data_IF_703639743175
#
_entry.id   IF_703639743175
#
_cell.length_a   1.000
_cell.length_b   1.000
_cell.length_c   1.000
_cell.angle_alpha   90.00
_cell.angle_beta   90.00
_cell.angle_gamma   90.00
#
_symmetry.space_group_name_H-M   'P 1'
#
loop_
_entity.id
_entity.type
_entity.pdbx_description
1 polymer ?
#
# COMPACT_ATOMS: atom_id res chain seq x y z
N UNK A 1 -28.89 -41.34 3.51
CA UNK A 1 -29.95 -41.86 3.50
C UNK A 1 -30.97 -41.84 2.97
N UNK A 2 -31.60 -40.27 3.00
CA UNK A 2 -32.94 -39.52 2.91
C UNK A 2 -33.21 -38.86 1.25
N UNK A 3 -32.07 -39.04 0.51
CA UNK A 3 -32.55 -38.47 -0.93
C UNK A 3 -32.62 -39.87 -1.88
N UNK A 4 -32.51 -41.27 -1.45
CA UNK A 4 -32.81 -41.95 -2.50
C UNK A 4 -34.08 -42.65 -2.40
N UNK A 5 -34.83 -42.27 -1.21
CA UNK A 5 -36.68 -41.98 -1.77
C UNK A 5 -37.35 -41.19 -2.22
N UNK A 6 -36.56 -40.08 -2.53
CA UNK A 6 -37.59 -39.39 -3.16
C UNK A 6 -37.69 -39.36 -5.01
N UNK A 7 -36.45 -39.99 -5.05
CA UNK A 7 -36.28 -40.50 -6.56
C UNK A 7 -37.09 -41.66 -6.92
N UNK A 8 -37.76 -42.67 -6.29
CA UNK A 8 -38.65 -43.33 -6.52
C UNK A 8 -40.14 -43.00 -6.77
N UNK A 9 -40.38 -41.57 -6.38
CA UNK A 9 -41.72 -40.93 -6.90
C UNK A 9 -41.77 -40.66 -7.92
N UNK A 10 -40.26 -40.33 -9.12
CA UNK A 10 -40.72 -39.75 -10.34
C UNK A 10 -40.50 -40.78 -11.20
N UNK A 11 -40.29 -42.15 -10.66
CA UNK A 11 -40.62 -42.96 -11.96
C UNK A 11 -41.98 -43.69 -12.35
N UNK A 12 -43.14 -43.26 -11.67
CA UNK A 12 -44.31 -43.45 -11.44
C UNK A 12 -45.04 -42.43 -12.15
N UNK A 13 -44.45 -41.56 -12.79
CA UNK A 13 -44.96 -40.48 -13.43
C UNK A 13 -44.42 -39.25 -14.45
N UNK A 14 -43.48 -40.55 -15.53
CA UNK A 14 -42.60 -40.13 -16.25
C UNK A 14 -43.15 -39.06 -17.02
N UNK A 15 -44.23 -38.76 -17.59
CA UNK A 15 -44.76 -36.99 -18.22
C UNK A 15 -44.90 -36.12 -16.99
N UNK A 16 -44.76 -35.99 -15.66
CA UNK A 16 -44.80 -34.95 -15.00
C UNK A 16 -43.06 -34.94 -14.24
N UNK A 17 -42.45 -35.67 -14.92
CA UNK A 17 -40.97 -35.75 -14.07
C UNK A 17 -40.47 -34.52 -15.69
N UNK A 18 -40.67 -35.94 -16.89
CA UNK A 18 -40.14 -34.90 -17.98
C UNK A 18 -40.83 -33.37 -18.45
N UNK A 19 -41.91 -32.78 -17.78
CA UNK A 19 -41.89 -31.81 -17.76
C UNK A 19 -41.54 -30.57 -17.07
N UNK A 20 -41.27 -31.13 -15.87
CA UNK A 20 -40.49 -30.77 -14.69
C UNK A 20 -38.57 -30.61 -14.82
N UNK A 21 -38.19 -31.42 -15.79
CA UNK A 21 -37.01 -31.37 -16.29
C UNK A 21 -37.23 -30.02 -17.10
N UNK A 22 -37.83 -30.70 -18.39
CA UNK A 22 -37.60 -29.61 -19.24
C UNK A 22 -38.00 -28.02 -18.90
N UNK A 23 -39.12 -27.94 -18.33
CA UNK A 23 -39.37 -26.56 -17.28
C UNK A 23 -37.76 -26.36 -16.36
N UNK A 24 -36.99 -26.92 -16.40
CA UNK A 24 -36.16 -26.64 -15.38
C UNK A 24 -34.82 -26.54 -16.29
N UNK A 25 -34.32 -27.24 -16.39
CA UNK A 25 -33.53 -27.32 -17.90
C UNK A 25 -33.67 -26.95 -19.40
N UNK A 26 -34.56 -26.45 -19.90
CA UNK A 26 -34.87 -25.42 -21.07
C UNK A 26 -34.45 -23.73 -20.28
N UNK A 27 -35.04 -23.31 -19.10
CA UNK A 27 -34.67 -21.95 -18.72
C UNK A 27 -33.09 -21.90 -18.79
N UNK A 28 -32.58 -23.21 -18.05
CA UNK A 28 -31.44 -23.12 -17.27
C UNK A 28 -30.22 -22.90 -18.97
N UNK A 29 -30.39 -23.77 -20.14
CA UNK A 29 -30.07 -24.19 -21.17
C UNK A 29 -30.19 -22.64 -21.94
N UNK A 30 -31.47 -22.04 -22.13
CA UNK A 30 -31.45 -20.59 -22.34
C UNK A 30 -30.68 -19.40 -22.02
N UNK A 31 -30.46 -19.44 -20.64
CA UNK A 31 -30.14 -18.59 -19.58
C UNK A 31 -28.24 -18.92 -20.14
N UNK A 32 -28.16 -20.12 -20.30
CA UNK A 32 -26.61 -21.03 -20.60
C UNK A 32 -26.29 -19.76 -22.05
N UNK A 33 -27.18 -20.07 -23.07
CA UNK A 33 -27.19 -19.77 -24.39
C UNK A 33 -26.69 -18.21 -24.39
N UNK A 34 -27.68 -17.27 -23.79
CA UNK A 34 -27.90 -15.85 -23.75
C UNK A 34 -27.09 -15.60 -22.93
N UNK A 35 -26.05 -16.01 -21.81
CA UNK A 35 -24.98 -15.89 -20.97
C UNK A 35 -23.65 -15.96 -21.84
N UNK A 36 -23.44 -17.19 -23.04
CA UNK A 36 -22.37 -17.25 -23.70
C UNK A 36 -21.57 -15.74 -24.10
N UNK A 37 -22.30 -14.92 -24.98
CA UNK A 37 -21.26 -14.22 -25.65
C UNK A 37 -21.15 -13.00 -24.38
N UNK A 38 -22.01 -12.82 -23.24
CA UNK A 38 -21.67 -11.97 -22.29
C UNK A 38 -20.44 -12.16 -21.22
N UNK A 39 -20.37 -14.43 -21.30
CA UNK A 39 -18.91 -14.37 -20.99
C UNK A 39 -17.74 -14.67 -21.67
N UNK A 40 -17.96 -14.50 -22.71
CA UNK A 40 -16.72 -14.40 -23.85
C UNK A 40 -16.26 -12.84 -23.61
N UNK A 41 -17.02 -11.88 -24.11
CA UNK A 41 -16.86 -10.49 -23.91
C UNK A 41 -15.91 -9.93 -22.13
N UNK A 42 -16.46 -10.75 -21.82
CA UNK A 42 -15.72 -10.46 -19.70
C UNK A 42 -14.47 -11.12 -20.03
N UNK A 43 -13.99 -12.27 -20.60
CA UNK A 43 -13.35 -12.72 -20.66
C UNK A 43 -12.23 -12.20 -21.95
N UNK A 44 -12.43 -11.30 -22.37
CA UNK A 44 -11.55 -10.88 -23.80
C UNK A 44 -11.18 -9.39 -22.55
N UNK A 45 -11.65 -8.78 -22.33
CA UNK A 45 -11.61 -7.70 -21.00
C UNK A 45 -10.64 -8.14 -20.03
N UNK A 46 -11.35 -9.25 -19.84
CA UNK A 46 -10.52 -9.64 -18.53
C UNK A 46 -8.41 -9.75 -18.99
N UNK A 47 -8.27 -10.82 -20.00
CA UNK A 47 -7.20 -10.59 -20.81
C UNK A 47 -6.46 -9.21 -21.50
N UNK A 48 -7.18 -8.20 -21.60
CA UNK A 48 -6.76 -7.34 -21.97
C UNK A 48 -5.78 -6.36 -20.93
N UNK A 49 -6.92 -6.35 -19.81
CA UNK A 49 -7.21 -5.70 -18.39
C UNK A 49 -5.49 -6.04 -17.60
N UNK A 50 -5.71 -7.41 -18.05
CA UNK A 50 -4.10 -8.71 -17.49
C UNK A 50 -2.82 -7.96 -18.64
N UNK A 51 -2.82 -7.72 -19.76
CA UNK A 51 -1.66 -7.56 -20.65
C UNK A 51 -1.51 -5.76 -19.85
N UNK A 52 -2.45 -5.04 -20.42
CA UNK A 52 -2.36 -3.32 -20.09
C UNK A 52 -1.76 -3.17 -18.43
N UNK A 53 -2.33 -4.30 -17.02
CA UNK A 53 -1.83 -3.83 -15.83
C UNK A 53 -0.66 -4.33 -15.21
N UNK A 54 -0.27 -5.21 -16.09
CA UNK A 54 1.41 -5.78 -16.79
C UNK A 54 2.47 -4.86 -17.12
N UNK A 55 2.08 -3.63 -17.62
CA UNK A 55 3.12 -2.70 -18.27
C UNK A 55 2.71 -1.23 -17.55
N UNK A 56 1.24 -1.73 -17.11
CA UNK A 56 0.93 -0.04 -16.58
C UNK A 56 1.81 0.06 -15.00
N UNK A 57 2.10 1.24 -15.23
CA UNK A 57 2.44 2.11 -13.87
C UNK A 57 1.35 1.92 -12.65
N UNK A 58 0.04 2.37 -12.99
CA UNK A 58 -1.20 2.71 -12.75
C UNK A 58 -2.69 2.08 -13.38
N UNK A 59 -3.13 1.70 -12.84
CA UNK A 59 -4.83 0.91 -13.36
C UNK A 59 -5.68 1.73 -11.97
N UNK A 60 -6.16 2.62 -12.18
CA UNK A 60 -7.49 2.61 -11.94
C UNK A 60 -8.77 2.17 -12.58
N UNK A 61 -9.73 1.78 -11.74
CA UNK A 61 -11.23 1.25 -11.81
C UNK A 61 -12.19 2.32 -11.37
N UNK A 62 -13.29 2.52 -11.84
CA UNK A 62 -14.22 3.26 -11.33
C UNK A 62 -15.35 2.64 -11.83
N UNK A 63 -16.74 2.97 -10.76
CA UNK A 63 -17.91 2.65 -11.28
C UNK A 63 -18.56 4.21 -11.77
N UNK A 64 -19.74 3.73 -12.49
CA UNK A 64 -20.71 4.71 -13.44
C UNK A 64 -21.67 4.63 -12.63
N UNK A 65 -21.72 5.54 -11.82
CA UNK A 65 -23.18 6.02 -11.00
C UNK A 65 -24.38 7.15 -11.54
N UNK A 66 -25.31 6.69 -11.58
CA UNK A 66 -26.13 7.67 -11.68
C UNK A 66 -26.58 9.20 -11.47
N UNK A 67 -25.93 9.07 -9.98
CA UNK A 67 -25.86 10.12 -9.00
C UNK A 67 -24.90 11.01 -9.46
N UNK A 68 -23.92 10.92 -10.47
CA UNK A 68 -22.68 11.55 -10.65
C UNK A 68 -22.57 11.96 -12.28
N UNK A 69 -22.70 13.32 -12.61
CA UNK A 69 -22.26 13.06 -13.97
C UNK A 69 -20.93 12.47 -14.49
N UNK A 70 -20.74 12.78 -15.74
CA UNK A 70 -19.57 12.07 -16.68
C UNK A 70 -18.51 12.83 -16.16
N UNK A 71 -17.43 12.59 -15.68
CA UNK A 71 -15.73 13.22 -15.04
C UNK A 71 -15.52 14.10 -15.99
N UNK A 72 -14.69 15.05 -15.82
CA UNK A 72 -14.17 15.96 -16.73
C UNK A 72 -13.14 14.70 -17.69
N UNK A 73 -12.56 14.03 -17.55
CA UNK A 73 -11.98 13.39 -18.30
C UNK A 73 -12.52 12.52 -19.51
N UNK A 74 -14.09 12.23 -19.74
CA UNK A 74 -14.60 11.79 -20.68
C UNK A 74 -14.55 12.79 -21.39
N UNK A 75 -15.35 14.25 -20.90
CA UNK A 75 -15.39 15.24 -21.78
C UNK A 75 -14.66 15.92 -22.13
N UNK A 76 -13.16 15.74 -21.74
CA UNK A 76 -12.18 16.10 -22.85
C UNK A 76 -12.14 15.10 -23.78
N UNK A 77 -12.08 14.29 -23.78
CA UNK A 77 -11.54 12.68 -24.92
C UNK A 77 -12.81 12.60 -25.72
N UNK A 78 -14.04 13.16 -25.44
CA UNK A 78 -15.45 12.13 -26.44
C UNK A 78 -15.95 13.61 -26.43
N UNK A 79 -15.95 14.90 -26.18
CA UNK A 79 -16.96 15.76 -25.92
C UNK A 79 -18.26 15.71 -24.96
N UNK A 80 -18.36 17.04 -24.20
CA UNK A 80 -19.53 17.26 -23.68
C UNK A 80 -20.82 15.84 -24.01
N UNK A 81 -21.36 16.07 -25.17
CA UNK A 81 -22.79 15.25 -24.97
C UNK A 81 -22.39 13.86 -25.21
N UNK A 82 -22.05 13.26 -26.06
CA UNK A 82 -20.86 11.80 -26.51
C UNK A 82 -20.82 11.22 -24.87
N UNK A 83 -19.81 12.02 -24.18
CA UNK A 83 -19.77 11.70 -22.94
C UNK A 83 -20.96 11.25 -21.76
N UNK A 84 -21.43 12.47 -22.23
CA UNK A 84 -23.16 12.16 -21.33
C UNK A 84 -23.63 10.75 -21.92
N UNK A 85 -24.33 10.56 -22.65
CA UNK A 85 -24.77 9.55 -23.77
C UNK A 85 -24.19 8.39 -23.16
N UNK A 86 -22.79 8.07 -22.80
CA UNK A 86 -22.17 7.11 -23.17
C UNK A 86 -21.86 6.67 -21.71
N UNK A 87 -22.14 7.49 -21.03
CA UNK A 87 -22.44 7.67 -19.24
C UNK A 87 -23.55 6.81 -18.97
N UNK A 88 -24.68 7.51 -19.58
CA UNK A 88 -25.89 6.90 -19.73
C UNK A 88 -26.05 5.42 -19.93
N UNK A 89 -25.37 4.80 -21.30
CA UNK A 89 -25.59 3.69 -21.66
C UNK A 89 -24.61 2.81 -21.18
N UNK A 90 -23.54 3.03 -20.17
CA UNK A 90 -22.99 2.15 -19.52
C UNK A 90 -22.93 2.53 -18.17
N UNK A 91 -23.93 2.51 -17.44
CA UNK A 91 -24.58 3.16 -16.35
C UNK A 91 -24.25 1.73 -15.36
N UNK A 92 -23.82 1.62 -14.34
CA UNK A 92 -23.55 0.21 -13.52
C UNK A 92 -22.24 -0.94 -13.75
N UNK A 93 -21.61 -0.33 -14.71
CA UNK A 93 -20.59 -0.69 -15.91
C UNK A 93 -19.18 -0.23 -14.48
N UNK A 94 -18.36 -0.92 -15.15
CA UNK A 94 -16.93 -0.09 -14.57
C UNK A 94 -16.51 0.31 -15.49
N UNK A 95 -15.25 1.77 -15.40
CA UNK A 95 -14.23 2.06 -16.82
C UNK A 95 -13.13 2.19 -15.98
N UNK A 96 -12.26 2.28 -16.64
CA UNK A 96 -10.50 2.05 -16.14
C UNK A 96 -10.13 3.18 -17.03
N UNK A 97 -8.61 4.05 -15.76
CA UNK A 97 -7.76 4.81 -16.32
C UNK A 97 -6.59 4.04 -16.23
N UNK A 98 -5.35 4.01 -17.29
CA UNK A 98 -4.09 3.74 -17.16
C UNK A 98 -2.72 4.22 -17.09
N UNK A 99 -1.87 4.68 -16.70
CA UNK A 99 -0.80 5.02 -16.12
C UNK A 99 0.13 4.46 -17.20
N UNK A 100 1.43 4.80 -18.51
CA UNK A 100 2.10 4.24 -18.42
C UNK A 100 3.43 4.52 -18.10
N UNK A 101 3.41 5.63 -17.37
CA UNK A 101 4.94 6.85 -16.87
C UNK A 101 4.40 8.36 -16.20
N UNK A 102 4.62 8.90 -16.45
CA UNK A 102 4.58 10.47 -16.18
C UNK A 102 4.16 11.19 -16.88
N UNK A 103 3.18 10.68 -17.80
CA UNK A 103 2.25 11.28 -19.17
C UNK A 103 0.55 11.06 -19.18
N UNK A 104 -0.78 11.59 -19.40
CA UNK A 104 -1.73 11.92 -19.54
C UNK A 104 -2.33 10.65 -19.64
N UNK A 105 -3.68 10.00 -18.37
CA UNK A 105 -3.74 8.36 -18.70
C UNK A 105 -4.69 8.23 -19.90
N UNK A 106 -4.72 6.66 -20.11
CA UNK A 106 -5.73 6.11 -21.69
C UNK A 106 -6.92 6.11 -20.77
N UNK A 107 -7.55 6.53 -21.51
CA UNK A 107 -9.24 6.00 -20.69
C UNK A 107 -9.43 4.84 -21.60
N UNK A 108 -9.99 3.81 -20.42
CA UNK A 108 -10.63 2.57 -21.06
C UNK A 108 -11.93 2.36 -21.13
N UNK A 109 -12.79 2.47 -21.83
CA UNK A 109 -14.19 1.93 -21.56
C UNK A 109 -14.52 0.42 -21.89
N UNK A 110 -15.74 -0.14 -21.44
CA UNK A 110 -16.14 -1.11 -22.36
C UNK A 110 -16.46 -0.74 -23.37
N UNK A 111 -16.35 -1.86 -24.35
CA UNK A 111 -16.72 -1.48 -25.96
C UNK A 111 -17.61 -3.11 -26.42
N UNK A 112 -18.13 -2.85 -27.06
CA UNK A 112 -18.88 -3.98 -27.89
C UNK A 112 -18.09 -4.86 -28.52
N UNK A 113 -18.15 -6.14 -28.25
CA UNK A 113 -16.96 -7.44 -28.96
C UNK A 113 -17.41 -7.03 -30.67
N UNK A 114 -18.48 -6.88 -31.31
CA UNK A 114 -18.73 -6.78 -32.87
C UNK A 114 -17.99 -5.29 -33.54
N UNK A 115 -17.19 -4.43 -33.11
CA UNK A 115 -16.59 -3.36 -33.93
C UNK A 115 -15.89 -4.17 -34.93
N UNK A 116 -16.57 -4.52 -35.90
CA UNK A 116 -15.36 -4.77 -37.26
C UNK A 116 -14.03 -3.42 -37.11
N UNK A 117 -13.07 -4.54 -37.56
CA UNK A 117 -11.74 -3.15 -37.77
C UNK A 117 -11.57 -2.45 -38.60
N UNK A 118 -12.72 -1.68 -38.25
CA UNK A 118 -12.22 0.02 -39.33
C UNK A 118 -10.61 -0.17 -39.65
N UNK A 119 -9.94 0.05 -40.91
CA UNK A 119 -8.52 -0.16 -41.15
C UNK A 119 -7.77 0.84 -40.48
N UNK A 120 -8.34 1.69 -39.51
CA UNK A 120 -7.20 2.67 -38.82
C UNK A 120 -7.62 2.18 -36.90
N UNK A 121 -8.01 1.19 -36.92
CA UNK A 121 -8.35 1.30 -35.01
C UNK A 121 -8.60 -0.48 -35.27
N UNK A 122 -7.24 -1.34 -35.20
CA UNK A 122 -7.39 -2.10 -34.41
C UNK A 122 -7.93 -2.38 -33.04
N UNK A 123 -9.18 -2.32 -33.31
CA UNK A 123 -10.34 -2.35 -31.73
C UNK A 123 -9.78 -3.52 -30.81
N UNK A 124 -9.67 -3.46 -29.96
CA UNK A 124 -8.73 -4.66 -28.39
C UNK A 124 -10.10 -5.29 -28.59
N UNK A 125 -10.61 -6.80 -28.74
CA UNK A 125 -11.95 -7.34 -28.63
C UNK A 125 -12.38 -6.70 -27.45
N UNK A 126 -13.62 -5.94 -27.13
CA UNK A 126 -14.09 -5.84 -25.65
C UNK A 126 -14.06 -4.74 -24.89
N UNK A 127 -12.61 -3.93 -25.41
CA UNK A 127 -12.62 -2.27 -24.81
C UNK A 127 -12.52 -1.38 -25.91
N UNK A 128 -12.73 -0.43 -25.64
CA UNK A 128 -12.32 1.26 -26.45
C UNK A 128 -11.30 1.92 -25.90
N UNK A 129 -10.30 2.34 -26.30
CA UNK A 129 -9.04 3.15 -25.90
C UNK A 129 -8.96 4.42 -26.57
N UNK A 130 -9.39 5.52 -25.22
CA UNK A 130 -9.48 6.94 -25.76
C UNK A 130 -8.11 7.57 -25.22
N UNK A 131 -6.96 8.42 -25.69
CA UNK A 131 -5.93 8.59 -25.61
C UNK A 131 -6.13 10.06 -26.22
N UNK A 132 -5.19 11.06 -25.10
CA UNK A 132 -4.82 12.21 -25.15
C UNK A 132 -4.95 13.13 -25.68
N UNK A 133 -4.23 12.86 -27.40
CA UNK A 133 -3.88 13.06 -28.80
C UNK A 133 -3.60 11.78 -29.31
N UNK A 134 -3.10 12.87 -30.84
CA UNK A 134 -2.75 11.60 -31.67
C UNK A 134 -1.56 11.17 -31.22
N UNK A 135 -0.27 11.92 -30.75
CA UNK A 135 1.21 11.63 -30.07
C UNK A 135 0.88 10.77 -29.15
N UNK A 136 0.58 10.54 -28.43
CA UNK A 136 0.01 9.99 -26.99
C UNK A 136 -0.32 8.42 -27.54
N UNK A 137 -1.71 8.61 -28.48
CA UNK A 137 -1.61 6.94 -28.76
C UNK A 137 -0.58 6.40 -29.75
N UNK A 138 0.24 7.29 -30.56
CA UNK A 138 1.53 6.63 -31.26
C UNK A 138 2.49 5.95 -30.28
N UNK A 139 2.64 6.88 -29.05
CA UNK A 139 3.89 6.72 -28.30
C UNK A 139 2.83 5.03 -27.21
N UNK A 140 1.91 5.02 -27.06
CA UNK A 140 1.12 4.21 -26.27
C UNK A 140 1.41 2.33 -27.24
N UNK A 141 1.07 2.43 -28.70
CA UNK A 141 1.12 1.53 -29.94
C UNK A 141 2.45 1.16 -30.06
N UNK A 142 3.62 1.98 -29.69
CA UNK A 142 4.96 1.30 -30.13
C UNK A 142 5.33 0.69 -29.06
N UNK A 143 4.29 0.75 -27.67
CA UNK A 143 5.00 -0.15 -26.38
C UNK A 143 4.54 -1.40 -26.81
N UNK A 144 5.37 -2.48 -26.42
CA UNK A 144 5.15 -3.93 -26.57
C UNK A 144 4.37 -4.25 -24.98
N UNK A 145 3.16 -4.60 -25.62
CA UNK A 145 2.14 -4.95 -24.31
C UNK A 145 2.87 -6.63 -23.41
N UNK A 146 2.96 -6.39 -22.08
CA UNK A 146 3.37 -8.21 -22.21
C UNK A 146 2.83 -9.21 -22.23
N UNK A 147 3.05 -10.46 -22.85
CA UNK A 147 2.55 -11.48 -22.70
C UNK A 147 1.51 -11.50 -21.87
N UNK A 148 0.56 -12.22 -21.87
CA UNK A 148 -0.74 -12.74 -21.23
C UNK A 148 -0.16 -13.70 -20.90
N UNK A 149 0.71 -14.50 -20.14
CA UNK A 149 1.20 -15.74 -19.24
C UNK A 149 -0.21 -16.05 -18.36
N UNK A 150 -0.12 -17.33 -17.43
CA UNK A 150 -0.88 -17.34 -16.42
C UNK A 150 -1.10 -16.80 -15.37
N UNK A 151 -1.83 -16.23 -15.05
CA UNK A 151 -1.89 -14.98 -13.93
C UNK A 151 -1.79 -15.52 -12.43
N UNK A 152 -1.02 -15.18 -11.39
CA UNK A 152 -1.17 -15.97 -10.20
C UNK A 152 -2.71 -15.66 -9.45
N UNK A 153 -2.83 -16.42 -8.22
CA UNK A 153 -3.97 -16.38 -7.49
C UNK A 153 -4.40 -14.56 -7.22
N UNK A 154 -3.15 -14.28 -6.41
CA UNK A 154 -3.57 -12.49 -6.17
C UNK A 154 -3.42 -11.66 -7.34
N UNK A 155 -2.79 -11.80 -8.57
CA UNK A 155 -3.42 -11.32 -9.67
C UNK A 155 -4.49 -11.43 -10.21
N UNK A 156 -4.85 -12.55 -10.68
CA UNK A 156 -6.67 -13.11 -10.60
C UNK A 156 -7.37 -12.14 -9.81
N UNK A 157 -7.06 -12.21 -8.50
CA UNK A 157 -8.15 -11.50 -7.53
C UNK A 157 -8.22 -9.80 -8.02
N UNK A 158 -7.08 -9.33 -8.33
CA UNK A 158 -6.81 -8.19 -8.60
C UNK A 158 -7.34 -7.56 -9.91
N UNK A 159 -7.05 -8.56 -10.70
CA UNK A 159 -8.18 -8.32 -12.02
C UNK A 159 -9.63 -8.40 -11.94
N UNK A 160 -10.09 -9.23 -10.88
CA UNK A 160 -11.48 -9.61 -10.59
C UNK A 160 -12.22 -8.18 -9.80
N UNK A 161 -11.24 -7.58 -8.93
CA UNK A 161 -11.73 -6.37 -8.21
C UNK A 161 -11.74 -5.19 -9.08
N UNK A 162 -10.92 -4.82 -9.88
CA UNK A 162 -11.01 -3.76 -10.96
C UNK A 162 -11.90 -4.36 -11.86
N UNK A 163 -12.40 -5.50 -12.47
CA UNK A 163 -13.61 -5.31 -13.47
C UNK A 163 -14.77 -5.14 -12.63
N UNK A 164 -14.99 -5.12 -11.03
CA UNK A 164 -16.27 -5.24 -10.58
C UNK A 164 -15.98 -4.35 -9.23
N UNK A 165 -14.96 -3.41 -9.00
CA UNK A 165 -15.09 -2.55 -7.97
C UNK A 165 -14.49 -1.28 -8.05
N UNK A 166 -14.62 0.16 -7.58
CA UNK A 166 -13.30 0.62 -7.46
C UNK A 166 -12.31 0.29 -6.43
N UNK A 167 -11.42 0.66 -8.03
CA UNK A 167 -10.04 -0.29 -7.21
C UNK A 167 -8.89 0.27 -7.39
N UNK A 168 -7.33 -0.18 -7.06
CA UNK A 168 -6.28 0.82 -7.71
C UNK A 168 -5.45 -0.85 -7.69
N UNK A 169 -4.64 -0.26 -8.69
CA UNK A 169 -3.29 -1.30 -9.06
C UNK A 169 -2.35 -0.63 -9.06
N UNK A 170 -0.56 -0.58 -8.30
CA UNK A 170 0.01 0.35 -8.62
C UNK A 170 1.18 -0.74 -8.56
N UNK A 171 2.48 -0.34 -9.71
CA UNK A 171 3.88 -0.52 -9.43
C UNK A 171 4.74 0.02 -8.93
N UNK A 172 5.83 0.03 -9.02
CA UNK A 172 6.85 0.70 -8.11
C UNK A 172 7.19 1.91 -8.74
N UNK A 173 6.99 2.49 -10.14
CA UNK A 173 7.14 4.06 -10.69
C UNK A 173 6.08 4.70 -10.25
N UNK A 174 5.08 4.31 -10.60
CA UNK A 174 3.56 5.14 -9.86
C UNK A 174 4.36 5.25 -8.47
N UNK A 175 4.70 4.31 -7.78
CA UNK A 175 4.51 4.90 -6.02
C UNK A 175 5.81 5.64 -5.87
N UNK A 176 6.53 5.85 -6.43
CA UNK A 176 8.05 6.30 -6.94
C UNK A 176 7.46 8.10 -6.86
N UNK A 177 6.33 7.88 -8.36
CA UNK A 177 6.18 9.58 -8.74
C UNK A 177 5.38 9.74 -7.71
N UNK A 178 4.53 9.47 -6.97
CA UNK A 178 3.83 10.08 -5.99
C UNK A 178 3.83 10.55 -4.80
N UNK A 179 5.58 9.51 -4.16
CA UNK A 179 5.99 9.24 -2.86
C UNK A 179 7.52 9.92 -2.86
N UNK A 180 8.05 10.09 -4.25
CA UNK A 180 9.26 10.59 -4.13
C UNK A 180 10.48 9.91 -3.73
N UNK A 181 11.23 10.96 -2.93
CA UNK A 181 12.03 10.55 -1.77
C UNK A 181 11.82 9.60 -0.57
N UNK A 182 10.46 9.63 -0.56
CA UNK A 182 10.08 8.41 0.68
C UNK A 182 9.40 7.30 0.11
N UNK A 183 9.64 6.75 -1.16
CA UNK A 183 9.16 6.22 -1.68
C UNK A 183 10.10 4.53 -0.95
N UNK A 184 11.13 5.14 -0.92
CA UNK A 184 12.43 3.77 -0.36
C UNK A 184 11.70 3.15 1.12
N UNK A 185 10.92 4.24 1.87
CA UNK A 185 10.28 3.38 3.16
C UNK A 185 9.05 2.56 3.08
N UNK A 186 8.68 2.86 1.44
CA UNK A 186 7.26 2.26 1.10
C UNK A 186 7.49 1.05 0.38
N UNK A 187 9.07 0.46 -0.06
CA UNK A 187 9.44 -0.68 -0.72
C UNK A 187 8.56 -1.68 -0.55
N UNK A 188 8.20 -2.30 0.52
CA UNK A 188 7.51 -3.42 1.54
C UNK A 188 5.74 -3.50 0.80
N UNK A 189 5.98 -2.07 0.04
CA UNK A 189 3.95 -2.35 -0.43
C UNK A 189 4.83 -1.86 -2.16
N UNK A 190 5.35 -1.73 -2.91
CA UNK A 190 6.06 -1.41 -4.08
C UNK A 190 5.06 -1.96 -5.37
N UNK A 191 4.44 -2.86 -5.10
CA UNK A 191 3.44 -3.58 -5.97
C UNK A 191 1.91 -3.42 -5.02
N UNK A 192 0.88 -3.00 -5.60
CA UNK A 192 0.28 -3.46 -4.81
C UNK A 192 -1.55 -3.31 -5.35
N UNK A 193 -2.28 -3.95 -5.00
CA UNK A 193 -4.06 -3.86 -5.83
C UNK A 193 -5.10 -3.77 -4.03
N UNK A 194 -5.62 -2.50 -4.78
CA UNK A 194 -6.60 -2.41 -3.11
C UNK A 194 -7.88 -1.99 -4.04
N UNK A 195 -9.21 -2.38 -3.12
CA UNK A 195 -10.43 -1.75 -3.81
C UNK A 195 -10.64 -0.78 -2.63
N UNK A 196 -11.26 0.14 -3.48
CA UNK A 196 -11.42 1.43 -2.81
C UNK A 196 -13.04 1.58 -2.18
N UNK A 197 -13.68 2.43 -1.42
CA UNK A 197 -14.92 2.57 -0.94
C UNK A 197 -15.14 3.81 -0.15
N UNK A 198 -15.87 4.22 -0.44
CA UNK A 198 -16.20 5.83 -0.03
C UNK A 198 -17.83 5.57 1.01
N UNK A 199 -17.69 5.78 2.40
CA UNK A 199 -18.35 5.76 3.64
C UNK A 199 -18.57 7.03 4.47
N UNK A 200 -19.55 8.38 3.62
CA UNK A 200 -19.35 9.68 4.62
C UNK A 200 -18.45 10.41 3.93
N UNK A 201 -17.63 10.60 4.79
CA UNK A 201 -16.15 11.15 5.18
C UNK A 201 -14.84 10.58 4.62
N UNK A 202 -15.57 8.85 5.40
CA UNK A 202 -14.19 8.18 5.14
C UNK A 202 -14.03 7.28 3.91
N UNK A 203 -12.58 7.09 3.45
CA UNK A 203 -12.14 6.82 2.13
C UNK A 203 -11.49 5.16 2.86
N UNK A 204 -12.17 4.50 2.74
CA UNK A 204 -11.60 2.92 3.24
C UNK A 204 -10.86 1.93 1.65
N UNK A 205 -9.86 1.59 1.99
CA UNK A 205 -9.28 0.82 1.30
C UNK A 205 -8.39 -0.09 2.23
N UNK A 206 -8.53 -1.52 1.13
CA UNK A 206 -8.08 -2.78 1.71
C UNK A 206 -8.19 -3.71 0.50
N UNK A 207 -6.68 -4.32 0.46
CA UNK A 207 -6.15 -5.47 -0.47
C UNK A 207 -4.84 -6.01 0.60
N UNK A 208 -3.89 -5.76 -1.14
CA UNK A 208 -2.65 -6.77 -0.94
C UNK A 208 -1.96 -5.94 -1.35
N UNK A 209 -0.73 -5.82 -0.65
CA UNK A 209 0.79 -4.95 -1.18
C UNK A 209 2.17 -6.17 -1.02
N UNK A 210 3.42 -6.02 -1.69
CA UNK A 210 4.33 -6.67 -1.75
C UNK A 210 5.60 -6.13 -2.20
N UNK A 211 7.08 -6.25 -1.93
CA UNK A 211 7.83 -5.48 -2.50
C UNK A 211 8.20 -6.58 -4.17
N UNK A 212 7.53 -7.12 -4.70
CA UNK A 212 7.21 -8.20 -5.40
C UNK A 212 6.16 -8.53 -6.38
N UNK A 213 6.29 -8.05 -7.79
CA UNK A 213 5.14 -7.95 -8.29
C UNK A 213 4.37 -9.20 -8.24
N UNK A 214 2.93 -8.89 -8.28
CA UNK A 214 1.79 -10.20 -7.73
C UNK A 214 1.80 -10.93 -8.66
N UNK A 215 2.03 -11.02 -10.41
CA UNK A 215 2.03 -12.39 -11.08
C UNK A 215 3.26 -13.56 -10.34
N UNK A 216 3.94 -12.90 -9.57
CA UNK A 216 5.17 -13.92 -9.26
C UNK A 216 4.78 -14.71 -7.67
N UNK A 217 3.48 -14.04 -7.13
CA UNK A 217 2.76 -14.53 -5.68
C UNK A 217 2.68 -16.64 -6.09
N UNK A 218 2.85 -16.68 -5.23
CA UNK A 218 2.82 -18.30 -4.96
C UNK A 218 1.27 -18.92 -4.68
N UNK A 219 0.71 -19.60 -5.35
CA UNK A 219 -0.04 -20.33 -5.79
C UNK A 219 -0.58 -20.38 -4.08
N UNK A 220 -0.61 -21.14 -3.07
CA UNK A 220 -0.55 -20.82 -1.71
C UNK A 220 -1.06 -20.16 -0.98
N UNK A 221 -0.74 -18.66 -1.46
CA UNK A 221 -0.89 -17.84 -1.06
C UNK A 221 -2.56 -17.56 -0.70
N UNK A 222 -3.16 -17.39 0.46
CA UNK A 222 -4.95 -16.86 0.38
C UNK A 222 -4.85 -15.56 0.59
N UNK A 223 -5.41 -14.60 -0.54
CA UNK A 223 -5.89 -13.93 -0.63
C UNK A 223 -7.54 -13.10 0.43
N UNK A 224 -7.24 -13.44 1.34
CA UNK A 224 -8.57 -13.53 2.50
C UNK A 224 -7.80 -12.32 3.54
N UNK A 225 -9.02 -11.33 3.88
CA UNK A 225 -8.55 -10.33 4.76
C UNK A 225 -8.22 -11.62 5.99
N UNK A 226 -6.71 -11.18 7.01
CA UNK A 226 -6.93 -12.12 8.19
C UNK A 226 -8.11 -11.77 9.23
N UNK A 227 -8.21 -13.17 10.08
CA UNK A 227 -9.40 -12.35 11.00
C UNK A 227 -8.98 -11.62 11.58
N UNK A 228 -9.27 -10.28 11.74
CA UNK A 228 -8.63 -9.60 12.40
C UNK A 228 -9.35 -9.55 14.18
N UNK A 229 -8.19 -9.52 14.98
CA UNK A 229 -8.69 -9.56 16.46
C UNK A 229 -9.43 -8.19 16.55
N UNK A 230 -10.33 -8.11 17.42
CA UNK A 230 -10.91 -7.12 17.57
C UNK A 230 -10.17 -5.82 18.25
N UNK A 231 -8.76 -6.06 18.60
CA UNK A 231 -7.93 -4.87 18.94
C UNK A 231 -7.78 -4.33 17.91
N UNK A 232 -7.12 -5.08 16.91
CA UNK A 232 -6.70 -4.28 15.67
C UNK A 232 -7.44 -3.79 14.89
N UNK A 233 -9.05 -3.97 14.77
CA UNK A 233 -9.89 -3.13 14.17
C UNK A 233 -10.51 -1.96 14.91
N UNK A 234 -9.29 -1.50 15.68
CA UNK A 234 -10.19 -0.46 16.46
C UNK A 234 -10.49 0.67 16.06
N UNK A 235 -11.71 1.45 16.37
CA UNK A 235 -12.13 2.70 16.50
C UNK A 235 -11.18 3.28 16.31
N UNK A 236 -11.19 4.67 15.18
CA UNK A 236 -10.27 5.87 15.10
C UNK A 236 -9.74 6.17 16.57
N UNK A 237 -8.89 5.59 17.36
CA UNK A 237 -8.34 7.00 18.18
C UNK A 237 -7.66 7.97 17.42
N UNK A 238 -8.22 9.30 17.47
CA UNK A 238 -7.40 10.15 17.04
C UNK A 238 -5.56 9.73 17.81
N UNK A 239 -4.64 10.56 16.96
CA UNK A 239 -3.42 10.44 17.11
C UNK A 239 -3.56 11.55 19.35
N UNK A 240 -3.62 10.63 19.99
CA UNK A 240 -3.92 11.02 21.38
C UNK A 240 -3.45 12.23 22.03
N UNK A 241 -2.50 12.84 21.03
CA UNK A 241 -1.40 14.22 21.10
C UNK A 241 -1.33 14.57 19.71
N UNK A 242 -2.02 16.42 19.94
CA UNK A 242 -1.69 16.89 18.85
C UNK A 242 -0.37 17.46 17.83
N UNK A 243 0.21 17.07 18.77
CA UNK A 243 1.81 17.26 18.21
C UNK A 243 2.41 16.62 17.66
N UNK A 244 1.39 14.83 17.85
CA UNK A 244 2.38 13.69 16.68
C UNK A 244 2.08 14.04 15.50
N UNK A 245 2.40 14.12 14.33
CA UNK A 245 2.59 14.07 12.98
C UNK A 245 2.40 12.74 11.55
N UNK A 246 3.33 12.26 12.55
CA UNK A 246 3.07 10.19 12.14
C UNK A 246 3.80 9.13 13.46
N UNK A 247 3.03 8.12 13.74
CA UNK A 247 3.42 7.21 14.74
C UNK A 247 3.01 6.03 13.45
N UNK A 248 4.24 5.47 13.64
CA UNK A 248 4.37 3.99 12.89
C UNK A 248 5.14 2.81 13.97
N UNK A 249 4.04 1.51 13.56
CA UNK A 249 4.70 0.33 14.24
C UNK A 249 5.19 -0.62 13.37
N UNK A 250 6.50 -1.01 13.45
CA UNK A 250 6.89 -2.13 12.76
C UNK A 250 7.59 -3.31 13.21
N UNK A 251 6.59 -4.78 13.22
CA UNK A 251 7.71 -6.03 13.65
C UNK A 251 7.43 -7.20 12.32
N UNK A 252 8.49 -6.85 11.68
CA UNK A 252 9.76 -6.46 12.33
C UNK A 252 10.10 -5.17 11.43
N UNK A 253 11.82 -4.58 11.57
CA UNK A 253 11.21 -3.00 11.14
C UNK A 253 12.00 -3.20 9.85
N UNK A 254 12.28 -4.37 9.52
CA UNK A 254 12.69 -4.73 7.82
C UNK A 254 11.27 -4.55 6.69
N UNK A 255 9.91 -3.91 7.58
CA UNK A 255 9.31 -3.61 6.42
C UNK A 255 9.18 -2.19 5.85
N UNK A 256 10.18 -1.36 6.68
CA UNK A 256 10.42 -0.08 6.45
C UNK A 256 11.70 0.37 6.84
N UNK A 257 12.81 0.03 7.27
CA UNK A 257 13.97 0.20 6.85
C UNK A 257 15.22 -0.99 5.79
N UNK A 258 14.34 -2.27 5.57
CA UNK A 258 14.82 -3.35 4.30
C UNK A 258 15.73 -1.91 3.43
N UNK A 259 14.67 -1.25 2.50
CA UNK A 259 15.19 -0.97 1.36
C UNK A 259 16.78 0.41 1.95
N UNK A 260 16.34 0.89 2.94
CA UNK A 260 17.33 2.06 3.27
C UNK A 260 18.78 1.28 3.34
N UNK A 261 18.40 -0.04 4.40
CA UNK A 261 20.13 -0.18 4.84
C UNK A 261 20.62 -1.58 3.92
N UNK A 262 19.59 -1.97 3.11
CA UNK A 262 20.56 -2.76 2.15
C UNK A 262 20.95 -2.04 0.94
N UNK A 263 20.70 -0.59 1.00
CA UNK A 263 21.08 0.36 -0.55
C UNK A 263 22.62 -0.25 -1.15
N UNK A 264 22.62 -0.72 -2.20
CA UNK A 264 23.89 -0.88 -2.57
C UNK A 264 25.17 0.71 -2.13
N UNK A 265 24.72 1.14 -2.18
CA UNK A 265 25.27 2.89 -2.38
C UNK A 265 25.81 2.89 -0.88
N UNK A 266 24.83 2.56 0.14
CA UNK A 266 25.33 3.02 1.40
C UNK A 266 26.00 2.25 1.99
N UNK A 267 25.19 0.43 1.88
CA UNK A 267 25.69 -0.42 2.46
C UNK A 267 27.26 -0.46 2.97
N UNK A 268 27.95 -0.10 2.03
CA UNK A 268 29.14 -0.70 1.83
C UNK A 268 29.61 0.57 3.24
N UNK A 269 29.65 1.46 2.84
CA UNK A 269 29.69 2.83 4.03
C UNK A 269 29.08 2.78 5.32
N UNK A 270 27.78 2.19 5.63
CA UNK A 270 27.79 1.83 6.70
C UNK A 270 28.50 0.62 7.43
N UNK A 271 28.98 -0.33 6.70
CA UNK A 271 29.94 -1.26 7.29
C UNK A 271 31.21 -0.72 7.18
N UNK A 272 32.28 -0.10 6.78
CA UNK A 272 33.25 0.18 6.82
C UNK A 272 33.47 1.61 7.61
N UNK A 273 32.61 2.68 7.40
CA UNK A 273 32.50 4.01 8.69
C UNK A 273 32.06 3.94 9.70
N UNK A 274 30.73 3.25 9.83
CA UNK A 274 30.16 3.03 10.73
C UNK A 274 30.23 1.66 11.45
N UNK A 275 30.98 0.79 11.13
CA UNK A 275 30.45 -0.59 11.87
C UNK A 275 29.36 -1.00 11.54
N UNK A 276 28.73 -1.12 10.73
CA UNK A 276 27.16 -2.03 10.69
C UNK A 276 27.19 -2.51 10.21
N UNK A 277 28.22 -4.13 10.32
CA UNK A 277 28.04 -5.18 9.85
C UNK A 277 27.07 -6.20 9.22
N UNK A 278 26.93 -6.82 8.34
CA UNK A 278 25.98 -7.83 7.74
C UNK A 278 24.78 -8.11 8.90
N UNK A 279 26.00 -9.01 9.86
CA UNK A 279 25.03 -9.38 11.04
C UNK A 279 24.12 -8.51 12.09
N UNK A 280 25.03 -7.33 11.84
CA UNK A 280 24.21 -6.40 12.78
C UNK A 280 22.90 -5.76 11.81
N UNK A 281 22.81 -5.55 10.74
CA UNK A 281 22.22 -5.09 9.90
C UNK A 281 20.74 -5.69 10.14
N UNK A 282 21.67 -7.46 9.96
CA UNK A 282 20.19 -8.27 10.37
C UNK A 282 19.61 -8.22 11.34
N UNK A 283 19.87 -8.19 12.21
CA UNK A 283 19.58 -7.59 13.69
C UNK A 283 18.92 -6.45 13.64
N UNK A 284 19.54 -4.97 13.22
CA UNK A 284 18.26 -4.21 13.20
C UNK A 284 17.13 -4.21 12.66
N UNK A 285 16.98 -4.83 11.03
CA UNK A 285 15.96 -5.40 10.85
C UNK A 285 15.09 -6.51 10.94
N UNK A 286 15.41 -7.52 11.84
CA UNK A 286 14.67 -8.19 12.69
C UNK A 286 13.81 -7.58 14.24
N UNK A 287 14.44 -6.51 14.32
CA UNK A 287 14.38 -5.99 15.21
C UNK A 287 12.50 -5.27 15.48
N UNK A 288 11.72 -4.86 16.45
CA UNK A 288 10.73 -4.61 16.41
C UNK A 288 10.82 -3.36 16.95
N UNK A 289 10.27 -1.93 16.40
CA UNK A 289 10.62 -0.60 15.93
C UNK A 289 9.30 0.31 16.16
N UNK A 290 9.17 1.35 16.67
CA UNK A 290 8.58 2.37 16.79
C UNK A 290 9.36 3.57 16.18
N UNK A 291 8.38 4.77 15.23
CA UNK A 291 8.85 5.28 14.78
C UNK A 291 8.30 6.91 14.68
N UNK A 292 8.75 7.83 15.22
CA UNK A 292 7.53 8.80 15.60
C UNK A 292 8.23 10.30 14.85
N UNK A 293 7.05 11.27 14.41
CA UNK A 293 7.60 12.16 14.12
C UNK A 293 6.34 13.22 14.31
N UNK A 294 7.31 14.19 15.39
CA UNK A 294 6.75 15.34 16.27
C UNK A 294 7.23 16.60 15.90
N UNK A 295 6.10 17.46 15.75
CA UNK A 295 6.11 18.82 15.62
C UNK A 295 6.25 19.73 16.92
N UNK A 296 7.50 20.53 16.49
CA UNK A 296 8.55 21.20 17.72
C UNK A 296 7.67 22.39 17.68
N UNK A 297 7.22 23.32 19.31
CA UNK A 297 6.92 24.46 19.03
C UNK A 297 7.92 25.53 18.81
N UNK A 298 9.23 25.53 18.91
CA UNK A 298 10.00 26.30 18.00
C UNK A 298 11.53 25.84 17.51
N UNK A 299 12.44 26.89 17.39
CA UNK A 299 13.40 26.33 17.23
C UNK A 299 14.18 26.25 15.22
N UNK A 300 15.46 25.92 15.39
CA UNK A 300 15.40 25.73 14.45
C UNK A 300 15.17 24.57 13.34
N UNK A 301 14.55 23.55 14.12
CA UNK A 301 13.38 22.48 13.44
C UNK A 301 12.21 22.76 13.60
N UNK A 302 11.44 22.24 12.66
CA UNK A 302 10.05 22.32 12.30
C UNK A 302 9.52 21.10 13.25
N UNK A 303 10.05 19.41 13.54
CA UNK A 303 9.76 18.80 13.54
C UNK A 303 10.97 17.75 14.53
N UNK A 304 10.74 16.87 15.50
CA UNK A 304 11.61 16.29 15.44
C UNK A 304 11.17 14.27 15.21
N UNK A 305 12.24 13.88 14.93
CA UNK A 305 12.02 12.17 14.39
C UNK A 305 12.34 10.99 15.63
N UNK A 306 11.72 10.61 15.69
CA UNK A 306 12.70 9.34 17.08
C UNK A 306 11.81 8.29 16.25
N UNK A 307 13.37 7.42 16.83
CA UNK A 307 13.00 5.56 16.53
C UNK A 307 13.72 5.11 17.60
N UNK A 308 12.55 4.30 17.89
CA UNK A 308 12.77 3.11 19.00
C UNK A 308 12.36 1.98 18.43
N UNK A 309 13.91 0.88 19.20
CA UNK A 309 14.68 -0.11 18.70
C UNK A 309 14.40 -1.20 20.12
N UNK A 310 13.75 -2.20 20.09
CA UNK A 310 13.11 -3.31 21.00
C UNK A 310 14.60 -4.36 20.38
N UNK A 311 15.75 -4.03 21.19
CA UNK A 311 17.05 -4.78 21.13
C UNK A 311 16.71 -6.62 21.57
N UNK A 312 17.00 -7.35 21.42
CA UNK A 312 17.67 -8.62 21.83
C UNK A 312 19.09 -7.89 22.73
N UNK A 313 19.12 -8.75 24.15
CA UNK A 313 20.21 -8.43 25.00
C UNK A 313 21.61 -7.45 23.94
N UNK A 314 22.19 -6.46 24.63
CA UNK A 314 23.11 -5.66 23.77
C UNK A 314 23.94 -6.54 23.54
N UNK A 315 24.18 -6.42 22.29
CA UNK A 315 25.01 -6.98 21.41
C UNK A 315 26.08 -6.35 21.32
N UNK A 316 27.67 -6.98 21.85
CA UNK A 316 28.74 -5.92 22.02
C UNK A 316 28.97 -5.26 20.37
N UNK A 317 28.61 -5.95 19.51
CA UNK A 317 28.56 -5.07 18.28
C UNK A 317 27.38 -3.72 18.07
N UNK A 318 26.58 -3.54 18.35
CA UNK A 318 25.64 -2.41 18.97
C UNK A 318 27.18 -0.95 19.09
N UNK A 319 27.27 -1.50 20.40
CA UNK A 319 27.86 -0.73 21.11
C UNK A 319 29.36 -0.14 20.41
N UNK A 320 30.13 -1.47 19.46
CA UNK A 320 31.21 -1.04 18.67
C UNK A 320 30.80 0.11 17.67
N UNK A 321 29.33 -0.11 16.89
CA UNK A 321 29.31 0.43 16.04
C UNK A 321 28.53 1.86 16.52
N UNK A 322 28.17 2.24 17.73
CA UNK A 322 27.87 3.41 18.40
C UNK A 322 29.03 4.25 18.51
N UNK A 323 29.76 3.65 19.15
CA UNK A 323 31.31 4.23 19.20
C UNK A 323 32.17 4.48 17.72
N UNK A 324 31.95 3.87 16.65
CA UNK A 324 32.54 3.92 15.62
C UNK A 324 31.90 5.08 14.94
N UNK A 325 30.73 5.17 15.37
CA UNK A 325 29.45 6.19 14.71
C UNK A 325 29.66 7.72 15.45
N UNK A 326 30.36 7.40 16.54
CA UNK A 326 30.65 8.61 17.58
C UNK A 326 31.72 8.96 16.92
N UNK A 327 32.92 8.86 16.81
CA UNK A 327 34.33 9.26 16.43
C UNK A 327 33.84 9.43 14.44
N UNK A 328 33.13 9.23 13.82
CA UNK A 328 33.12 9.72 12.58
C UNK A 328 32.26 11.04 12.63
N UNK A 329 31.21 10.78 13.56
CA UNK A 329 30.46 12.22 13.65
C UNK A 329 31.66 13.53 14.21
N UNK A 330 32.11 12.93 15.02
CA UNK A 330 33.39 14.39 15.63
C UNK A 330 34.31 14.28 14.56
N UNK A 331 34.99 13.94 13.10
CA UNK A 331 35.97 14.07 12.62
C UNK A 331 34.96 14.64 11.24
N UNK A 332 33.42 15.21 11.50
CA UNK A 332 32.90 15.70 10.94
C UNK A 332 32.62 16.89 11.33
N UNK A 333 33.25 17.22 12.48
CA UNK A 333 33.25 18.66 13.67
C UNK A 333 31.76 18.65 13.76
N UNK A 334 31.38 17.87 14.68
CA UNK A 334 29.84 17.83 15.70
C UNK A 334 30.83 17.26 16.14
N UNK A 335 30.13 18.09 17.89
CA UNK A 335 30.29 17.89 19.24
C UNK A 335 29.36 16.86 20.02
N UNK A 336 29.60 16.26 21.06
CA UNK A 336 28.49 15.61 22.00
C UNK A 336 28.74 15.99 22.95
N UNK A 337 27.29 15.74 23.84
CA UNK A 337 27.22 16.03 25.24
C UNK A 337 26.34 14.85 25.53
N UNK A 338 26.61 14.70 27.22
CA UNK A 338 25.94 13.96 27.75
C UNK A 338 24.71 14.55 28.33
N UNK A 339 23.18 14.75 28.26
CA UNK A 339 22.14 14.90 29.10
C UNK A 339 21.28 13.95 29.61
N UNK A 340 21.24 14.37 30.88
CA UNK A 340 20.12 13.79 31.59
C UNK A 340 18.72 13.97 31.16
N UNK A 341 18.32 12.91 30.73
CA UNK A 341 16.84 12.97 30.17
C UNK A 341 15.93 12.68 31.78
N UNK A 342 15.28 13.80 31.77
CA UNK A 342 14.50 13.63 32.98
C UNK A 342 12.99 13.69 33.05
N UNK A 343 11.89 13.18 33.87
CA UNK A 343 10.80 12.47 33.35
C UNK A 343 10.17 13.75 34.10
N UNK A 344 8.59 14.20 33.60
CA UNK A 344 7.57 15.15 34.43
C UNK A 344 7.81 14.89 35.67
N UNK A 345 7.55 14.11 36.64
CA UNK A 345 8.69 13.79 37.84
C UNK A 345 9.52 14.22 38.24
N UNK A 346 10.39 14.61 37.63
CA UNK A 346 11.72 14.91 37.65
C UNK A 346 12.95 14.24 37.84
N UNK A 347 12.53 12.59 37.86
CA UNK A 347 13.63 12.01 37.95
C UNK A 347 13.91 11.48 37.08
N UNK A 348 15.40 11.19 36.89
CA UNK A 348 16.52 10.90 35.79
C UNK A 348 16.36 9.71 35.27
N UNK A 349 15.82 9.20 34.13
CA UNK A 349 15.44 8.15 33.53
C UNK A 349 16.39 7.63 32.66
N UNK A 350 17.30 8.20 32.61
CA UNK A 350 18.94 8.06 31.51
C UNK A 350 19.57 8.59 31.31
N UNK A 351 20.81 8.76 30.79
CA UNK A 351 21.73 9.65 29.98
C UNK A 351 21.56 9.14 28.61
N UNK A 352 21.62 10.81 28.15
CA UNK A 352 21.79 10.69 26.35
C UNK A 352 22.73 11.39 25.87
N UNK A 353 23.39 10.54 24.74
CA UNK A 353 24.29 11.07 23.89
C UNK A 353 23.47 12.13 23.17
N UNK A 354 23.78 13.37 22.87
CA UNK A 354 23.17 14.75 22.27
C UNK A 354 24.44 15.37 21.82
N UNK A 355 23.97 15.20 20.35
CA UNK A 355 24.77 15.57 18.81
C UNK A 355 24.48 17.63 18.45
N UNK A 356 25.62 18.33 18.85
CA UNK A 356 25.11 19.72 18.01
C UNK A 356 26.59 20.35 17.45
N UNK A 357 26.25 21.22 16.62
CA UNK A 357 27.44 21.89 16.00
C UNK A 357 27.56 22.60 17.14
N UNK A 358 29.04 23.18 17.41
CA UNK A 358 29.48 23.88 18.00
C UNK A 358 29.33 25.53 18.78
N UNK A 359 28.32 25.40 19.70
CA UNK A 359 27.22 26.37 19.88
C UNK A 359 26.41 26.68 19.49
N UNK A 360 25.94 25.17 18.62
CA UNK A 360 24.20 25.48 18.15
C UNK A 360 23.19 24.75 18.60
N UNK A 361 22.38 24.99 18.07
CA UNK A 361 21.00 24.11 18.63
C UNK A 361 21.47 22.45 18.59
N UNK A 362 21.06 21.39 19.80
CA UNK A 362 21.02 19.99 19.34
C UNK A 362 20.43 19.64 17.94
N UNK A 363 21.23 18.43 17.18
CA UNK A 363 20.60 18.24 15.93
C UNK A 363 19.94 16.33 16.15
N UNK A 364 20.43 16.05 17.27
CA UNK A 364 19.68 14.43 17.51
C UNK A 364 20.78 13.97 18.78
N UNK A 365 20.26 12.77 18.79
CA UNK A 365 21.41 11.45 20.12
C UNK A 365 20.60 10.45 19.92
N UNK A 366 21.21 9.49 20.76
CA UNK A 366 20.54 8.64 20.87
C UNK A 366 20.53 8.48 22.82
N UNK A 367 19.80 7.33 23.06
CA UNK A 367 19.86 6.88 24.81
C UNK A 367 19.43 5.82 24.86
N UNK A 368 19.95 5.01 25.39
CA UNK A 368 19.52 3.67 26.52
C UNK A 368 18.08 3.44 26.83
N UNK A 369 17.34 2.76 26.83
CA UNK A 369 16.11 2.75 27.69
C UNK A 369 16.55 1.14 28.73
N UNK A 370 15.89 0.84 29.68
CA UNK A 370 15.50 -0.56 30.29
C UNK A 370 14.85 -0.10 31.27
N UNK A 371 13.35 -0.33 30.36
CA UNK A 371 12.27 -0.88 31.15
C UNK A 371 12.19 -2.34 31.97
N UNK A 372 11.35 -1.90 32.94
CA UNK A 372 11.66 -3.07 33.95
C UNK A 372 11.49 -4.41 33.39
N UNK A 373 10.40 -5.08 32.15
CA UNK A 373 11.22 -6.18 31.77
C UNK A 373 12.01 -6.68 31.21
N UNK A 374 13.49 -6.21 31.70
CA UNK A 374 14.89 -6.11 31.23
C UNK A 374 15.09 -6.28 29.66
N UNK A 375 14.35 -5.95 28.66
CA UNK A 375 14.44 -5.41 27.91
C UNK A 375 15.40 -4.33 27.24
N UNK A 376 16.16 -4.05 26.37
CA UNK A 376 17.10 -2.83 26.29
C UNK A 376 16.35 -2.36 25.07
N UNK A 377 15.98 -1.05 25.08
CA UNK A 377 15.23 0.15 23.63
C UNK A 377 16.42 0.86 23.68
N UNK A 378 16.84 0.85 22.48
CA UNK A 378 17.57 2.15 21.44
C UNK A 378 16.67 3.14 20.62
N UNK A 379 16.97 4.17 21.63
CA UNK A 379 15.98 5.21 21.07
C UNK A 379 16.74 6.28 20.44
N UNK A 380 16.92 6.40 18.99
CA UNK A 380 17.56 7.79 18.44
C UNK A 380 16.36 8.36 17.66
N UNK A 381 17.05 10.22 18.01
CA UNK A 381 16.30 11.33 17.72
C UNK A 381 17.23 12.16 16.42
N UNK A 382 16.00 12.79 15.80
CA UNK A 382 17.04 14.09 14.80
C UNK A 382 15.74 14.80 15.07
N UNK A 383 16.61 15.81 14.85
CA UNK A 383 15.95 17.79 15.53
C UNK A 383 15.69 18.26 16.77
N UNK A 384 15.73 16.89 17.51
CA UNK A 384 15.86 17.39 18.92
C UNK A 384 16.41 16.19 19.51
N UNK A 385 16.93 16.32 21.11
CA UNK A 385 17.52 15.65 21.75
C UNK A 385 16.27 14.76 21.61
N UNK A 386 17.14 12.97 22.61
CA UNK A 386 15.92 12.33 22.69
C UNK A 386 15.14 12.50 23.48
N UNK A 387 13.71 11.83 23.35
CA UNK A 387 12.52 12.12 24.63
C UNK A 387 12.64 11.34 25.61
N UNK A 388 12.43 12.08 26.80
CA UNK A 388 12.42 11.00 28.47
C UNK A 388 11.23 10.39 28.44
N UNK A 389 10.30 10.60 27.45
CA UNK A 389 8.94 9.31 27.19
C UNK A 389 9.42 8.28 27.35
N UNK A 390 8.19 7.92 27.90
CA UNK A 390 8.48 6.23 28.28
C UNK A 390 8.56 5.51 27.16
N UNK A 391 9.05 4.21 27.20
CA UNK A 391 9.24 3.40 25.47
C UNK A 391 7.57 3.12 25.46
N UNK A 392 7.85 2.68 24.29
CA UNK A 392 6.61 2.17 24.10
C UNK A 392 6.49 0.66 24.07
N UNK A 393 5.25 -0.15 24.37
CA UNK A 393 5.18 -1.41 24.37
C UNK A 393 5.30 -2.48 22.62
N UNK A 394 6.69 -2.55 22.25
CA UNK A 394 6.89 -3.31 21.35
C UNK A 394 6.77 -5.03 21.63
N UNK A 395 5.38 -5.38 21.78
CA UNK A 395 5.09 -6.55 21.76
C UNK A 395 5.35 -7.65 20.61
N UNK A 396 6.36 -8.71 20.60
CA UNK A 396 6.77 -9.64 19.58
C UNK A 396 5.82 -10.38 19.18
N UNK A 397 4.70 -10.17 19.47
CA UNK A 397 3.66 -11.16 19.79
C UNK A 397 2.80 -10.63 18.41
N UNK A 398 2.84 -8.99 17.72
CA UNK A 398 2.73 -7.74 16.82
C UNK A 398 3.34 -8.76 15.96
N UNK A 399 2.29 -8.61 14.83
CA UNK A 399 2.68 -8.98 13.24
C UNK A 399 2.25 -7.84 12.31
N UNK A 400 3.57 -7.30 11.54
CA UNK A 400 3.12 -6.30 10.51
C UNK A 400 3.52 -5.09 11.04
N UNK A 401 3.09 -3.74 10.53
CA UNK A 401 3.13 -2.60 10.65
C UNK A 401 1.80 -2.11 10.69
N UNK A 402 1.82 -0.91 11.86
CA UNK A 402 0.68 -0.09 11.86
C UNK A 402 0.96 1.59 11.77
N UNK A 403 0.40 2.08 10.90
CA UNK A 403 0.37 3.31 10.73
C UNK A 403 -0.30 4.72 11.02
N UNK A 404 -0.22 5.64 11.78
CA UNK A 404 -1.21 6.80 12.12
C UNK A 404 -0.01 8.22 11.68
N UNK A 405 -0.86 9.05 10.48
CA UNK A 405 -0.12 10.25 10.09
C UNK A 405 -1.30 11.10 9.52
N UNK A 406 -0.92 12.31 9.49
CA UNK A 406 -1.50 13.96 9.83
C UNK A 406 -1.88 14.54 8.45
N UNK A 407 -2.05 14.03 7.60
CA UNK A 407 -1.20 14.54 5.93
C UNK A 407 -2.11 16.17 6.04
N UNK A 408 -2.50 16.80 6.27
CA UNK A 408 -3.06 18.21 5.86
C UNK A 408 -1.98 18.72 6.92
N UNK A 409 -1.24 18.01 8.45
CA UNK A 409 -0.57 19.00 9.11
C UNK A 409 1.11 18.57 8.49
N UNK A 410 1.13 17.19 7.94
CA UNK A 410 2.76 17.09 7.58
C UNK A 410 2.65 18.18 6.67
N UNK A 411 1.67 18.24 5.08
CA UNK A 411 1.74 19.35 4.08
C UNK A 411 1.76 20.31 4.36
N UNK A 412 1.22 21.20 5.17
CA UNK A 412 1.54 22.46 5.96
C UNK A 412 3.02 22.99 6.37
N UNK A 413 4.04 21.95 6.86
CA UNK A 413 4.88 21.65 7.45
C UNK A 413 6.42 21.53 6.09
N UNK A 414 5.58 21.05 4.57
CA UNK A 414 6.40 20.73 3.97
C UNK A 414 7.34 19.75 4.02
N UNK A 415 6.45 18.95 4.87
CA UNK A 415 6.68 17.14 5.55
C UNK A 415 6.22 15.99 4.58
N UNK A 416 5.55 16.17 3.68
CA UNK A 416 4.71 15.42 2.90
C UNK A 416 5.43 15.56 1.58
N UNK A 417 6.66 14.45 1.10
CA UNK A 417 7.37 14.95 -0.15
C UNK A 417 6.48 14.12 -1.14
N UNK A 418 6.90 14.54 -2.27
CA UNK A 418 6.43 14.00 -3.38
C UNK A 418 5.09 14.48 -3.84
N UNK A 419 4.46 14.32 -4.72
CA UNK A 419 3.03 14.66 -5.85
C UNK A 419 1.72 13.95 -5.45
N UNK A 420 1.51 14.01 -4.04
CA UNK A 420 0.49 13.32 -3.29
C UNK A 420 -0.99 14.23 -3.75
N UNK A 421 -2.02 13.37 -4.17
CA UNK A 421 -3.29 13.95 -4.84
C UNK A 421 -3.61 14.77 -3.77
N UNK A 422 -4.71 16.03 -4.19
CA UNK A 422 -5.34 17.09 -3.04
C UNK A 422 -5.94 16.17 -2.01
N UNK A 423 -6.79 15.20 -2.41
CA UNK A 423 -7.25 14.34 -1.53
C UNK A 423 -6.43 13.85 -0.40
N UNK A 424 -5.42 13.19 -0.59
CA UNK A 424 -4.50 13.02 0.16
C UNK A 424 -3.83 14.09 1.23
N UNK A 425 -3.04 14.96 0.33
CA UNK A 425 -2.73 16.05 0.80
C UNK A 425 -3.46 16.90 2.46
N UNK A 426 -5.15 17.20 1.59
CA UNK A 426 -5.47 17.65 2.71
C UNK A 426 -6.67 16.83 4.01
N UNK A 427 -6.80 15.66 3.41
CA UNK A 427 -7.10 14.72 4.88
C UNK A 427 -6.65 15.08 6.23
N UNK A 428 -8.05 14.64 7.07
CA UNK A 428 -7.63 14.67 8.44
C UNK A 428 -6.66 14.01 9.34
N UNK A 429 -6.32 12.92 8.27
CA UNK A 429 -5.90 11.62 8.70
C UNK A 429 -5.70 10.38 8.32
N UNK A 430 -4.84 9.52 8.22
CA UNK A 430 -4.51 8.36 7.50
C UNK A 430 -4.59 7.46 8.96
N UNK A 431 -5.19 6.41 8.82
CA UNK A 431 -4.90 4.96 9.35
C UNK A 431 -4.64 3.92 8.79
N UNK A 432 -3.78 3.23 8.78
CA UNK A 432 -3.20 1.89 7.66
C UNK A 432 -2.75 0.71 8.79
N UNK A 433 -2.59 -0.35 8.35
CA UNK A 433 -2.20 -1.52 8.85
C UNK A 433 -1.85 -2.99 7.93
N UNK A 434 -0.55 -3.30 7.93
CA UNK A 434 -0.27 -4.19 7.01
C UNK A 434 0.33 -5.35 7.55
N UNK A 435 -0.57 -7.02 7.09
CA UNK A 435 0.27 -7.76 7.84
C UNK A 435 0.56 -8.69 6.69
N UNK A 436 1.41 -9.36 7.63
CA UNK A 436 1.70 -11.08 6.34
C UNK A 436 0.43 -11.74 6.03
N UNK A 437 0.72 -12.31 4.75
CA UNK A 437 -0.38 -13.36 4.21
C UNK A 437 0.22 -14.46 4.70
N UNK A 438 -0.90 -15.11 5.00
CA UNK A 438 -0.86 -16.90 5.80
C UNK A 438 -1.02 -17.55 4.42
N UNK A 439 0.55 -18.90 4.43
CA UNK A 439 0.11 -19.96 3.98
C UNK A 439 0.90 -21.31 3.82
N UNK A 440 0.17 -22.30 4.00
CA UNK A 440 1.48 -23.44 4.91
C UNK A 440 2.66 -23.37 4.08
N UNK A 441 3.80 -23.59 4.95
CA UNK A 441 4.95 -23.59 4.84
C UNK A 441 5.69 -22.38 4.00
N UNK A 442 5.72 -21.18 4.05
CA UNK A 442 5.69 -19.68 3.20
C UNK A 442 6.53 -19.28 4.42
N UNK A 443 8.11 -19.24 3.90
CA UNK A 443 9.14 -18.23 4.61
C UNK A 443 8.21 -17.19 4.87
N UNK A 444 8.86 -16.24 5.70
CA UNK A 444 8.02 -15.02 6.43
C UNK A 444 8.63 -13.57 5.10
N UNK A 445 7.64 -12.66 4.82
CA UNK A 445 7.81 -11.26 4.85
C UNK A 445 7.88 -10.39 3.29
N UNK A 446 7.28 -11.32 2.24
CA UNK A 446 7.11 -10.72 1.41
C UNK A 446 5.65 -10.63 0.64
N UNK A 447 4.92 -10.46 1.06
CA UNK A 447 3.31 -10.65 1.13
C UNK A 447 2.55 -10.34 1.84
N UNK A 448 1.51 -9.21 2.13
CA UNK A 448 1.08 -8.36 2.68
C UNK A 448 -0.56 -8.14 2.78
N UNK A 449 -1.67 -8.31 3.41
CA UNK A 449 -2.80 -7.36 3.70
C UNK A 449 -2.51 -6.09 4.37
N UNK A 450 -2.98 -5.35 3.39
CA UNK A 450 -3.06 -4.13 3.74
C UNK A 450 -4.44 -3.77 3.69
N UNK A 451 -4.65 -3.02 4.77
CA UNK A 451 -6.30 -2.11 5.34
C UNK A 451 -6.01 -0.85 6.07
N UNK A 452 -6.66 0.32 5.37
CA UNK A 452 -6.82 1.19 6.40
C UNK A 452 -7.92 2.25 5.99
N UNK A 453 -7.84 3.29 6.20
CA UNK A 453 -8.67 4.58 5.53
C UNK A 453 -8.09 5.66 5.58
N UNK A 454 -8.77 6.64 4.90
CA UNK A 454 -8.23 8.39 4.85
C UNK A 454 -9.44 9.10 5.31
N UNK A 455 -9.35 9.43 6.26
CA UNK A 455 -10.57 11.00 6.79
C UNK A 455 -10.68 12.21 5.84
N UNK A 456 -11.56 12.37 5.46
CA UNK A 456 -11.39 13.31 4.46
C UNK A 456 -12.19 14.77 5.16
N UNK A 457 -11.66 15.83 4.74
CA UNK A 457 -12.12 17.00 5.51
C UNK A 457 -13.74 17.10 5.64
#
# INVERSE_FOLDING_TARGET
MRVASNLRHLAFYPLTAAALAALLLVPAFQIGRLGAPFRRDRQDLKLQLQALSREADLVLSHDIRMDRSAPEIWIQRLGAEQAADRWRALQGQIWWMAWMGDGPPVLILPGPSAAQPSSDSEAAPGVQLLFADALHEKVFRERPLASTGVPSRLETVCLDRLMSTSAVRWRPAALSSLAGVSSVLLQSAAHGCLSLSLKGKDLRFSGFVSPRPLASAPDRLRPSAPRATDQERSSMTPVDDATTLLHLHSHPSSSVLRALLERPLIKQNLESAFGVTPKLRTLLLEAPMALRLHRLPGGPYQAALEIDLKLASPTTAIQSALEKTKLALQKRGLSNSNLALINPDGRSVTESLVWSRPGGPPLGGWAWFKPEDQTRHLRFSLGAPPSARPVEPLNKDQTGLSMVLLPAALSKLALLPGRWPAVVRQADGIKLWMVPLTGDKLGPQDWFWLDGQLSLP
#
